data_IF_647514322704
#
_entry.id   IF_647514322704
#
_cell.length_a   1.000
_cell.length_b   1.000
_cell.length_c   1.000
_cell.angle_alpha   90.00
_cell.angle_beta   90.00
_cell.angle_gamma   90.00
#
_symmetry.space_group_name_H-M   'P 1'
#
loop_
_entity.id
_entity.type
_entity.pdbx_description
1 polymer ?
#
# COMPACT_ATOMS: atom_id res chain seq x y z
N UNK A 1 -19.04 11.81 -8.32
CA UNK A 1 -18.31 10.55 -6.96
C UNK A 1 -17.25 10.44 -6.76
N UNK A 2 -16.64 11.17 -5.74
CA UNK A 2 -15.00 11.28 -4.91
C UNK A 2 -14.72 9.67 -5.50
N UNK A 3 -13.55 9.67 -5.80
CA UNK A 3 -12.81 8.32 -5.35
C UNK A 3 -11.93 8.42 -4.18
N UNK A 4 -11.42 7.56 -3.36
CA UNK A 4 -10.24 7.77 -2.85
C UNK A 4 -9.51 6.27 -2.56
N UNK A 5 -8.57 6.94 -3.27
CA UNK A 5 -7.45 5.74 -3.44
C UNK A 5 -6.19 6.30 -2.69
N UNK A 6 -5.70 4.84 -2.00
CA UNK A 6 -4.55 5.07 -1.35
C UNK A 6 -3.20 4.92 -2.13
N UNK A 7 -2.53 5.39 -2.53
CA UNK A 7 -1.12 5.52 -3.82
C UNK A 7 0.28 5.72 -2.66
N UNK A 8 0.95 4.43 -3.39
CA UNK A 8 2.32 4.10 -2.27
C UNK A 8 3.16 4.15 -3.57
N UNK A 9 3.70 5.39 -3.70
CA UNK A 9 5.11 5.29 -5.01
C UNK A 9 6.46 4.53 -4.22
N UNK A 10 6.62 3.51 -5.02
CA UNK A 10 8.11 3.02 -4.69
C UNK A 10 9.40 3.85 -5.26
N UNK A 11 10.81 3.61 -4.90
CA UNK A 11 11.96 3.82 -5.45
C UNK A 11 12.12 3.39 -6.75
N UNK A 12 11.65 2.40 -7.04
CA UNK A 12 12.07 2.14 -8.62
C UNK A 12 10.53 0.93 -8.50
N UNK A 13 10.48 0.57 -9.92
CA UNK A 13 9.75 -0.70 -10.16
C UNK A 13 10.05 -2.13 -9.95
N UNK A 14 11.18 -2.64 -9.59
CA UNK A 14 11.20 -3.52 -8.40
C UNK A 14 10.78 -3.58 -7.39
N UNK A 15 10.88 -2.77 -6.55
CA UNK A 15 10.23 -2.40 -5.52
C UNK A 15 8.87 -2.15 -5.54
N UNK A 16 8.37 -1.79 -6.24
CA UNK A 16 7.05 -1.91 -6.72
C UNK A 16 6.31 -3.34 -6.56
N UNK A 17 7.30 -3.80 -7.93
CA UNK A 17 6.47 -4.93 -8.16
C UNK A 17 6.85 -6.38 -6.63
N UNK A 18 7.96 -5.98 -5.90
CA UNK A 18 8.58 -6.70 -4.79
C UNK A 18 6.88 -6.24 -3.61
N UNK A 19 6.51 -4.99 -3.21
CA UNK A 19 5.60 -4.47 -2.63
C UNK A 19 4.24 -5.17 -2.81
N UNK A 20 3.99 -5.02 -4.47
CA UNK A 20 2.22 -5.79 -4.91
C UNK A 20 2.61 -7.28 -5.00
N UNK A 21 3.44 -8.10 -5.02
CA UNK A 21 3.45 -9.34 -4.65
C UNK A 21 3.39 -9.42 -2.99
N UNK A 22 3.90 -8.68 -2.30
CA UNK A 22 3.84 -8.56 -0.74
C UNK A 22 2.36 -8.73 -0.16
N UNK A 23 1.93 -7.46 -0.71
CA UNK A 23 0.10 -7.47 -0.31
C UNK A 23 -0.33 -8.48 -0.67
N UNK A 24 -0.55 -9.17 -2.30
CA UNK A 24 -1.51 -10.26 -2.67
C UNK A 24 -1.05 -11.80 -1.45
N UNK A 25 0.17 -11.36 -0.97
CA UNK A 25 0.59 -12.89 -0.29
C UNK A 25 0.23 -12.86 1.32
N UNK A 26 -0.03 -11.34 1.88
CA UNK A 26 -0.21 -11.34 3.04
C UNK A 26 -1.67 -11.69 3.60
N UNK A 27 -2.10 -11.86 4.90
CA UNK A 27 -2.79 -12.54 5.60
C UNK A 27 -3.40 -11.63 6.52
N UNK A 28 -5.05 -10.75 5.66
CA UNK A 28 -5.88 -10.66 4.81
C UNK A 28 -4.78 -10.53 3.81
N UNK A 29 -5.32 -11.38 2.29
CA UNK A 29 -4.82 -10.80 0.91
C UNK A 29 -5.23 -9.50 0.99
N UNK A 30 -4.41 -8.08 0.32
CA UNK A 30 -4.48 -7.38 -0.36
C UNK A 30 -4.12 -6.99 -1.50
N UNK A 31 -5.52 -7.05 -2.67
CA UNK A 31 -5.54 -6.63 -3.89
C UNK A 31 -5.45 -5.23 -4.61
N UNK A 32 -4.34 -4.78 -4.60
CA UNK A 32 -3.75 -3.33 -5.32
C UNK A 32 -3.31 -3.62 -7.33
N UNK A 33 -4.07 -2.20 -7.73
CA UNK A 33 -3.04 -2.33 -8.85
C UNK A 33 -2.10 -1.67 -8.51
N UNK A 34 -0.81 -2.26 -9.72
CA UNK A 34 0.65 -1.87 -10.11
C UNK A 34 0.62 -1.04 -11.62
N UNK A 35 1.05 0.46 -11.42
CA UNK A 35 1.33 1.00 -12.73
C UNK A 35 2.89 1.88 -12.59
N UNK A 36 3.97 1.31 -12.93
CA UNK A 36 5.08 1.53 -13.02
C UNK A 36 5.69 1.55 -11.97
N UNK A 37 6.14 2.62 -11.06
CA UNK A 37 6.89 2.71 -9.31
C UNK A 37 5.46 2.75 -8.88
N UNK A 38 4.19 2.72 -8.78
CA UNK A 38 3.10 2.94 -8.09
C UNK A 38 2.46 1.68 -8.00
N UNK A 39 2.02 1.63 -6.55
CA UNK A 39 1.04 0.80 -5.94
C UNK A 39 -0.32 1.20 -5.67
N UNK A 40 -1.56 1.39 -5.85
CA UNK A 40 -2.55 1.66 -5.59
C UNK A 40 -4.04 1.06 -5.30
N UNK A 41 -4.56 1.02 -4.32
CA UNK A 41 -5.85 0.48 -3.47
C UNK A 41 -6.84 1.49 -3.79
N UNK A 42 -7.84 1.11 -4.20
CA UNK A 42 -9.06 1.67 -4.49
C UNK A 42 -9.62 1.37 -3.31
N UNK A 43 -9.96 2.11 -2.56
CA UNK A 43 -10.63 2.20 -0.78
C UNK A 43 -12.24 2.07 -0.81
N UNK A 44 -12.99 2.28 -2.22
CA UNK A 44 -14.35 1.75 -2.12
C UNK A 44 -14.69 0.27 -2.26
N UNK A 45 -13.38 -0.66 -2.50
CA UNK A 45 -13.39 -2.03 -2.67
C UNK A 45 -13.56 -2.93 -1.57
N UNK A 46 -13.36 -1.68 -0.22
CA UNK A 46 -12.93 -1.84 1.02
C UNK A 46 -13.53 -1.98 2.06
N UNK A 47 -14.60 -3.38 2.74
CA UNK A 47 -15.75 -3.25 3.62
C UNK A 47 -14.78 -1.67 4.85
N UNK A 48 -15.18 -0.73 5.16
CA UNK A 48 -15.05 0.36 6.46
C UNK A 48 -14.74 -0.25 7.69
N UNK A 49 -15.55 -1.89 8.20
CA UNK A 49 -14.82 -2.63 9.06
C UNK A 49 -13.71 -2.92 8.98
N UNK A 50 -13.30 -3.30 8.16
CA UNK A 50 -11.68 -3.88 7.46
C UNK A 50 -10.58 -3.42 7.98
N UNK A 51 -11.14 -1.76 7.62
CA UNK A 51 -10.22 -0.73 7.31
C UNK A 51 -8.92 -0.81 8.61
N UNK A 52 -8.88 -1.04 9.65
CA UNK A 52 -8.09 -1.24 11.01
C UNK A 52 -6.99 -2.77 10.65
N UNK A 53 -7.69 -3.61 9.90
CA UNK A 53 -7.09 -4.95 9.50
C UNK A 53 -6.38 -4.23 8.58
N UNK A 54 -6.90 -3.47 7.24
CA UNK A 54 -5.86 -3.06 6.13
C UNK A 54 -5.01 -2.22 6.36
N UNK A 55 -5.03 -1.68 7.54
CA UNK A 55 -3.62 -0.80 7.83
C UNK A 55 -2.40 -1.47 8.37
N UNK A 56 -2.76 -2.66 9.41
CA UNK A 56 -2.35 -3.69 9.89
C UNK A 56 -0.90 -4.15 9.19
N UNK A 57 -1.76 -4.73 8.10
CA UNK A 57 -1.01 -5.88 6.89
C UNK A 57 -0.27 -5.00 6.10
N UNK A 58 -0.58 -3.10 5.80
CA UNK A 58 -0.07 -2.31 4.80
C UNK A 58 0.98 -2.11 5.86
N UNK A 59 1.35 -1.48 7.18
CA UNK A 59 2.19 -1.65 8.17
C UNK A 59 3.18 -2.76 8.07
N UNK A 60 2.46 -3.68 8.44
CA UNK A 60 3.54 -5.06 8.48
C UNK A 60 4.14 -5.46 6.97
N UNK A 61 3.14 -5.34 5.73
CA UNK A 61 4.38 -5.14 4.48
C UNK A 61 5.42 -4.36 4.03
N UNK A 62 4.84 -3.05 4.52
CA UNK A 62 5.73 -2.16 4.45
C UNK A 62 7.15 -2.15 4.82
N UNK A 63 6.98 -2.50 6.28
CA UNK A 63 8.49 -2.88 7.68
C UNK A 63 9.39 -4.00 6.62
N UNK A 64 8.77 -4.71 5.72
CA UNK A 64 9.76 -5.92 5.12
C UNK A 64 10.15 -5.40 4.11
N UNK A 65 9.80 -4.58 2.94
CA UNK A 65 10.30 -3.83 2.20
C UNK A 65 11.55 -3.03 2.32
N UNK A 66 12.57 -2.92 1.16
CA UNK A 66 13.80 -2.10 1.27
C UNK A 66 13.39 -1.06 1.23
N UNK A 67 14.08 0.09 2.04
CA UNK A 67 13.68 1.26 2.10
C UNK A 67 12.69 1.89 2.74
N UNK A 68 12.71 1.02 3.86
CA UNK A 68 11.07 1.50 4.86
C UNK A 68 11.95 2.42 5.78
N UNK A 69 13.01 2.90 5.69
CA UNK A 69 13.92 4.02 6.34
C UNK A 69 13.59 5.86 6.22
N UNK A 70 12.53 5.73 6.87
CA UNK A 70 11.85 6.92 6.95
C UNK A 70 11.02 7.49 5.87
N UNK A 71 9.87 7.36 6.28
CA UNK A 71 9.11 8.52 5.75
C UNK A 71 8.12 9.24 6.69
N UNK A 72 8.83 9.81 7.49
CA UNK A 72 8.20 11.04 8.36
C UNK A 72 7.34 12.18 7.72
N UNK A 73 5.94 11.53 7.49
CA UNK A 73 5.05 12.44 6.73
C UNK A 73 5.36 13.68 7.18
N UNK A 74 5.62 14.39 5.68
CA UNK A 74 5.75 15.99 5.95
C UNK A 74 4.22 16.37 5.84
N UNK A 75 3.52 16.77 7.22
CA UNK A 75 1.97 16.95 6.96
C UNK A 75 2.24 18.28 5.99
N UNK A 76 1.38 18.79 4.63
CA UNK A 76 1.34 19.79 4.16
C UNK A 76 0.53 20.62 4.77
N UNK A 77 1.19 21.81 5.81
CA UNK A 77 0.51 22.74 6.19
C UNK A 77 -0.29 23.76 5.27
#
# INVERSE_FOLDING_TARGET
>A
MQSVVLEITAPDRRVAGALHRALRSARPAVLARIDDERVSLDLRAVDPGELDELAEVLVATLQQMPGAERATGKEAR
#
